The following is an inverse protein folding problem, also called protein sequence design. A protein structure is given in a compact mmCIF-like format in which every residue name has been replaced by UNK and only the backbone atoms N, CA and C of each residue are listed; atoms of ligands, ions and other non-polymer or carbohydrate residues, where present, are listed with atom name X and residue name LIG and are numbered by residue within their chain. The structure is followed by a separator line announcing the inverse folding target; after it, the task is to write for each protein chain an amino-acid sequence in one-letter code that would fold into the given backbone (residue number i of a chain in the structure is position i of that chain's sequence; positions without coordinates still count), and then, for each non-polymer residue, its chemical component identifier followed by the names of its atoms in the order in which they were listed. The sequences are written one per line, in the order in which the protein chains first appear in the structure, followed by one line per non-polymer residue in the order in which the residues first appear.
data_IF_838978882037
#
_entry.id   IF_838978882037
#
_cell.length_a   1.000
_cell.length_b   1.000
_cell.length_c   1.000
_cell.angle_alpha   90.00
_cell.angle_beta   90.00
_cell.angle_gamma   90.00
#
_symmetry.space_group_name_H-M   'P 1'
#
loop_
_entity.id
_entity.type
_entity.pdbx_description
1 polymer ?
#
# COMPACT_ATOMS: atom_id res chain seq x y z
N UNK A 1 -1.33 -39.28 -35.56
CA UNK A 1 0.12 -38.73 -36.09
C UNK A 1 -0.21 -37.36 -36.34
N UNK A 2 0.77 -36.75 -35.66
CA UNK A 2 0.65 -35.28 -35.83
C UNK A 2 1.23 -34.54 -36.98
N UNK A 3 1.18 -33.55 -37.89
CA UNK A 3 2.15 -32.94 -38.98
C UNK A 3 2.12 -31.87 -38.97
N UNK A 4 3.33 -30.66 -38.42
CA UNK A 4 4.29 -29.88 -38.38
C UNK A 4 3.45 -28.89 -39.29
N UNK A 5 2.94 -27.98 -39.47
CA UNK A 5 3.27 -26.67 -40.43
C UNK A 5 4.23 -25.64 -40.44
N UNK A 6 5.32 -25.30 -40.19
CA UNK A 6 6.01 -24.08 -40.64
C UNK A 6 5.68 -23.60 -41.69
N UNK A 7 5.87 -21.90 -41.58
CA UNK A 7 5.94 -20.99 -42.69
C UNK A 7 5.18 -20.24 -43.34
N UNK A 8 5.74 -18.87 -43.47
CA UNK A 8 5.78 -18.09 -44.62
C UNK A 8 3.88 -16.50 -44.46
N UNK A 9 4.25 -15.61 -44.36
CA UNK A 9 4.21 -14.44 -44.85
C UNK A 9 3.30 -13.51 -44.41
N UNK A 10 3.53 -12.12 -44.35
CA UNK A 10 2.93 -10.79 -44.26
C UNK A 10 2.26 -10.51 -45.50
N UNK A 11 0.98 -10.05 -45.33
CA UNK A 11 1.05 -8.55 -45.96
C UNK A 11 0.15 -8.03 -44.77
N UNK A 12 0.48 -6.72 -44.33
CA UNK A 12 -0.52 -5.49 -44.27
C UNK A 12 -1.53 -5.25 -45.76
N UNK A 13 -2.52 -4.43 -45.90
CA UNK A 13 -2.40 -2.82 -45.12
C UNK A 13 -3.16 -2.57 -44.45
N UNK A 14 -3.42 -1.12 -43.80
CA UNK A 14 -4.23 -0.05 -43.90
C UNK A 14 -5.45 0.54 -43.35
N UNK A 15 -4.83 1.51 -42.33
CA UNK A 15 -5.32 2.75 -42.09
C UNK A 15 -7.04 2.94 -41.34
N UNK A 16 -6.22 4.01 -39.85
CA UNK A 16 -7.07 4.75 -39.28
C UNK A 16 -6.83 4.53 -37.74
N UNK A 17 -5.68 5.63 -37.35
CA UNK A 17 -5.80 7.11 -37.18
C UNK A 17 -6.65 7.46 -35.75
N UNK A 18 -5.04 7.59 -35.10
CA UNK A 18 -5.59 7.91 -33.79
C UNK A 18 -5.91 7.44 -32.35
N UNK A 19 -5.44 7.46 -31.28
CA UNK A 19 -5.94 7.26 -30.24
C UNK A 19 -5.02 7.59 -29.57
N UNK A 20 -4.38 8.51 -29.47
CA UNK A 20 -3.99 9.74 -28.75
C UNK A 20 -4.37 9.61 -27.46
N UNK A 21 -4.66 8.58 -26.44
CA UNK A 21 -4.57 9.08 -25.37
C UNK A 21 -3.39 7.63 -24.13
N UNK A 22 -2.30 8.19 -24.38
CA UNK A 22 -2.26 8.35 -22.84
C UNK A 22 -2.55 8.97 -22.18
N UNK A 23 -3.66 9.05 -21.44
CA UNK A 23 -4.13 9.13 -20.51
C UNK A 23 -3.77 9.13 -19.00
N UNK A 24 -2.79 9.63 -19.04
CA UNK A 24 -1.91 9.73 -17.95
C UNK A 24 -2.73 9.78 -16.58
N UNK A 25 -2.65 8.51 -16.11
CA UNK A 25 -2.86 8.38 -15.38
C UNK A 25 -2.22 8.59 -14.03
N UNK A 26 -2.69 9.90 -13.91
CA UNK A 26 -1.79 10.62 -12.52
C UNK A 26 -1.81 9.79 -11.49
N UNK A 27 -0.56 9.08 -10.96
CA UNK A 27 0.10 7.94 -10.19
C UNK A 27 -0.96 8.25 -8.90
N UNK A 28 -1.85 7.44 -8.92
CA UNK A 28 -3.20 7.63 -7.77
C UNK A 28 -2.25 7.67 -6.41
N UNK A 29 -2.65 9.22 -5.88
CA UNK A 29 -2.00 9.75 -4.94
C UNK A 29 -3.32 9.30 -4.12
N UNK A 30 -2.95 8.08 -3.31
CA UNK A 30 -3.31 7.60 -2.46
C UNK A 30 -2.30 8.52 -1.56
N UNK A 31 -2.68 9.66 -0.94
CA UNK A 31 -1.84 10.61 0.22
C UNK A 31 -2.10 9.14 1.55
N UNK A 32 -1.58 7.82 1.18
CA UNK A 32 -1.22 6.78 2.93
C UNK A 32 -0.17 8.26 3.09
N UNK A 33 -0.89 8.79 4.20
CA UNK A 33 0.02 9.54 5.10
C UNK A 33 1.11 8.60 5.81
N UNK A 34 2.20 8.28 5.14
CA UNK A 34 3.11 7.36 5.31
C UNK A 34 3.36 7.69 6.55
N UNK A 35 3.14 7.28 7.77
CA UNK A 35 3.20 7.02 8.94
C UNK A 35 4.50 7.09 9.10
N UNK A 36 5.54 7.85 10.02
CA UNK A 36 6.93 7.43 9.89
C UNK A 36 7.53 6.54 10.63
N UNK A 37 8.58 6.06 10.80
CA UNK A 37 8.96 4.45 11.75
C UNK A 37 8.48 5.16 12.83
N UNK A 38 9.01 6.37 13.45
CA UNK A 38 9.31 6.73 14.19
C UNK A 38 7.83 6.84 15.42
N UNK A 39 6.67 7.38 14.38
CA UNK A 39 5.34 7.70 14.73
C UNK A 39 5.13 5.79 15.04
N UNK A 40 5.63 5.00 14.71
CA UNK A 40 5.09 3.75 14.23
C UNK A 40 5.28 3.23 15.97
N UNK A 41 6.87 3.78 16.19
CA UNK A 41 7.53 2.99 17.50
C UNK A 41 6.30 3.83 18.65
N UNK A 42 6.29 5.29 18.66
CA UNK A 42 5.37 5.50 20.01
C UNK A 42 4.06 4.90 19.78
N UNK A 43 2.90 4.70 18.50
CA UNK A 43 1.69 3.94 18.96
C UNK A 43 2.58 2.70 19.23
N UNK A 44 3.49 1.80 19.02
CA UNK A 44 3.64 0.52 19.46
C UNK A 44 3.96 0.55 21.04
N UNK A 45 4.55 1.46 21.57
CA UNK A 45 4.99 1.47 22.80
C UNK A 45 3.31 1.94 23.95
N UNK A 46 3.02 2.89 23.29
CA UNK A 46 1.79 2.73 23.66
C UNK A 46 0.76 2.15 24.33
N UNK A 47 0.51 1.04 22.74
CA UNK A 47 0.19 0.07 23.29
C UNK A 47 0.16 -0.93 23.79
N UNK A 48 1.64 -1.36 24.15
CA UNK A 48 2.16 -1.90 25.16
C UNK A 48 2.02 -1.84 26.58
N UNK A 49 2.06 -0.37 26.87
CA UNK A 49 1.67 0.14 28.32
C UNK A 49 0.17 -0.24 28.69
N UNK A 50 -0.91 0.38 27.55
CA UNK A 50 -1.64 0.09 27.95
C UNK A 50 -2.98 -0.51 27.42
N UNK A 51 -2.64 -1.94 26.65
CA UNK A 51 -2.96 -2.92 25.74
C UNK A 51 -4.49 -2.62 25.20
N UNK A 52 -4.85 -1.39 25.32
CA UNK A 52 -6.36 -1.15 24.39
C UNK A 52 -6.07 -0.15 23.00
N UNK A 53 -6.64 -1.37 22.17
CA UNK A 53 -6.26 -0.87 20.53
C UNK A 53 -6.98 0.30 20.04
N UNK A 54 -8.45 0.12 21.12
CA UNK A 54 -9.10 1.36 20.95
C UNK A 54 -8.91 2.72 21.03
N UNK A 55 -8.17 3.08 22.52
CA UNK A 55 -7.63 4.07 23.15
C UNK A 55 -6.73 4.63 22.22
N UNK A 56 -5.80 3.49 22.10
CA UNK A 56 -4.54 4.12 21.05
C UNK A 56 -4.79 4.77 19.95
N UNK A 57 -5.81 4.02 18.63
CA UNK A 57 -6.24 4.51 17.63
C UNK A 57 -7.15 5.78 17.67
N UNK A 58 -8.02 5.71 18.76
CA UNK A 58 -8.48 7.57 19.17
C UNK A 58 -7.58 8.90 19.39
N UNK A 59 -6.39 8.33 20.09
CA UNK A 59 -5.20 8.47 20.59
C UNK A 59 -4.56 9.46 19.58
N UNK A 60 -3.76 8.47 18.80
CA UNK A 60 -2.87 8.98 17.25
C UNK A 60 -3.89 9.60 16.44
N UNK A 61 -4.98 8.72 15.73
CA UNK A 61 -5.65 9.50 14.73
C UNK A 61 -7.29 9.55 15.20
N UNK A 62 -7.24 10.74 15.88
CA UNK A 62 -8.94 11.06 16.21
C UNK A 62 -9.78 11.60 15.04
N UNK A 63 -9.27 12.01 14.10
CA UNK A 63 -9.63 12.65 12.95
C UNK A 63 -10.29 11.29 11.77
N UNK A 64 -9.66 10.10 11.77
CA UNK A 64 -9.74 8.90 11.07
C UNK A 64 -11.57 8.43 10.90
N UNK A 65 -11.99 8.43 10.19
CA UNK A 65 -13.48 7.85 10.14
C UNK A 65 -13.01 6.48 10.72
N UNK A 66 -14.31 5.81 10.96
CA UNK A 66 -14.59 3.88 11.46
C UNK A 66 -13.96 3.10 10.70
N UNK A 67 -14.27 3.56 9.05
CA UNK A 67 -13.76 2.70 7.96
C UNK A 67 -12.33 2.61 8.03
N UNK A 68 -11.62 3.96 8.49
CA UNK A 68 -10.26 3.86 8.27
C UNK A 68 -9.37 3.84 9.76
N UNK A 69 -10.35 3.55 10.53
CA UNK A 69 -9.70 3.44 11.96
C UNK A 69 -9.45 1.53 12.16
N UNK A 70 -10.48 1.17 11.27
CA UNK A 70 -10.63 -0.42 11.57
C UNK A 70 -9.20 -0.99 10.37
N UNK A 71 -8.84 -0.32 9.26
CA UNK A 71 -7.60 -0.68 8.78
C UNK A 71 -6.42 0.07 9.49
N UNK A 72 -6.52 1.07 9.96
CA UNK A 72 -5.33 1.64 10.91
C UNK A 72 -5.44 0.04 12.11
N UNK A 73 -6.28 -0.39 12.61
CA UNK A 73 -6.56 -1.50 13.52
C UNK A 73 -5.60 -2.64 12.95
N UNK A 74 -5.75 -2.92 12.17
CA UNK A 74 -4.99 -4.19 11.06
C UNK A 74 -3.53 -3.55 11.09
N UNK A 75 -3.24 -2.43 10.01
CA UNK A 75 -1.88 -2.01 10.64
C UNK A 75 -1.02 -1.79 11.64
N UNK A 76 -1.88 -1.56 13.25
CA UNK A 76 -0.86 -1.64 14.05
C UNK A 76 -0.51 -3.04 14.97
N UNK A 77 -1.25 -4.23 14.58
CA UNK A 77 -1.01 -5.48 14.70
C UNK A 77 0.25 -5.85 13.42
N UNK A 78 -0.10 -5.62 12.37
CA UNK A 78 1.04 -5.90 11.45
C UNK A 78 2.65 -5.15 12.24
N UNK A 79 1.95 -3.89 12.22
CA UNK A 79 3.82 -3.08 12.97
C UNK A 79 3.99 -3.61 14.68
N UNK A 80 3.24 -4.12 15.36
CA UNK A 80 3.27 -4.93 16.43
C UNK A 80 4.67 -6.42 15.93
N UNK A 81 3.70 -7.18 15.48
CA UNK A 81 4.44 -8.29 14.54
C UNK A 81 6.15 -7.83 14.42
N UNK A 82 6.18 -6.70 13.32
CA UNK A 82 7.40 -6.27 12.62
C UNK A 82 7.96 -5.11 14.21
N UNK A 83 7.92 -5.03 15.37
CA UNK A 83 8.44 -4.24 15.94
C UNK A 83 9.51 -4.14 16.06
N UNK A 84 10.35 -4.94 16.00
CA UNK A 84 12.22 -5.22 16.22
C UNK A 84 12.61 -4.68 15.05
N UNK A 85 11.76 -4.79 14.07
CA UNK A 85 12.21 -4.36 12.25
C UNK A 85 12.11 -2.57 12.57
N UNK A 86 10.49 -2.63 12.87
CA UNK A 86 10.70 -0.78 13.26
C UNK A 86 11.71 -0.42 14.15
N UNK A 87 12.20 -0.54 15.10
CA UNK A 87 13.32 -0.48 16.07
C UNK A 87 14.72 0.07 15.53
N UNK A 88 15.40 -1.27 14.38
CA UNK A 88 16.07 -0.90 13.95
C UNK A 88 16.22 -0.16 13.00
N UNK A 89 15.08 0.22 12.15
CA UNK A 89 14.87 1.47 11.40
C UNK A 89 14.83 2.35 11.79
N UNK A 90 14.47 2.90 13.42
CA UNK A 90 14.60 4.19 14.24
C UNK A 90 16.30 4.37 14.68
N UNK A 91 16.82 3.35 15.03
CA UNK A 91 18.12 3.82 15.76
C UNK A 91 19.03 4.14 14.28
N UNK A 92 18.53 3.88 13.16
CA UNK A 92 19.38 4.42 12.06
C UNK A 92 19.17 5.66 12.06
#
# INVERSE_FOLDING_TARGET
MAYTKHDAGCPGPASGQDADHWSGEAPKRFMCVAVSYRSKRDVIEFYTALNTMDTTVRKFFPLLSLQKLRVKKRQIYSWLKKRDFIEQKCAK
#
